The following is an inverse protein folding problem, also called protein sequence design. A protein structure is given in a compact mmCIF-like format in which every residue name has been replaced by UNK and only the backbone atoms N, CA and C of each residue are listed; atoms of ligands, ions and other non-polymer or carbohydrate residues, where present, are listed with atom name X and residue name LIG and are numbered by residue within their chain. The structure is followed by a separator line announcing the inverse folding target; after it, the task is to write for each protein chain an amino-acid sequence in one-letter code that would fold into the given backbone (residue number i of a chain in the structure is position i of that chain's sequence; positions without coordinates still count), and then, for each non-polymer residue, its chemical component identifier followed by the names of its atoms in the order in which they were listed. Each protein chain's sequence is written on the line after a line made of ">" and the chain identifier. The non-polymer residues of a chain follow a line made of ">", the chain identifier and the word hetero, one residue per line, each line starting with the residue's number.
data_IF_262512449125
#
_entry.id   IF_262512449125
#
_cell.length_a   1.000
_cell.length_b   1.000
_cell.length_c   1.000
_cell.angle_alpha   90.00
_cell.angle_beta   90.00
_cell.angle_gamma   90.00
#
_symmetry.space_group_name_H-M   'P 1'
#
loop_
_entity.id
_entity.type
_entity.pdbx_description
1 polymer ?
#
# COMPACT_ATOMS: atom_id res chain seq x y z
N UNK A 1 13.58 15.85 -25.79
CA UNK A 1 14.80 15.51 -25.51
C UNK A 1 15.70 14.83 -26.94
N UNK A 2 15.78 15.99 -28.02
CA UNK A 2 16.65 15.74 -29.40
C UNK A 2 17.55 15.76 -29.24
N UNK A 3 18.38 16.47 -28.68
CA UNK A 3 19.77 17.57 -28.64
C UNK A 3 20.76 16.37 -28.17
N UNK A 4 20.37 16.28 -27.04
CA UNK A 4 21.47 15.40 -26.17
C UNK A 4 21.09 14.08 -26.42
N UNK A 5 20.83 13.52 -27.39
CA UNK A 5 21.24 11.78 -28.03
C UNK A 5 21.59 12.15 -28.86
N UNK A 6 21.87 13.17 -29.95
CA UNK A 6 21.93 13.50 -30.89
C UNK A 6 23.30 14.00 -31.33
N UNK A 7 24.03 15.12 -30.38
CA UNK A 7 25.40 15.54 -30.39
C UNK A 7 26.24 14.46 -29.53
N UNK A 8 27.48 14.56 -29.97
CA UNK A 8 28.51 13.99 -29.56
C UNK A 8 28.90 14.66 -28.15
N UNK A 9 29.91 13.94 -27.26
CA UNK A 9 29.82 14.07 -25.90
C UNK A 9 30.78 15.58 -26.05
N UNK A 10 31.15 16.41 -27.01
CA UNK A 10 32.43 17.17 -27.01
C UNK A 10 30.91 19.00 -27.22
N UNK A 11 30.40 18.64 -27.96
CA UNK A 11 29.29 19.27 -28.88
C UNK A 11 28.14 19.75 -28.19
N UNK A 12 27.50 19.28 -26.45
CA UNK A 12 27.00 19.53 -25.49
C UNK A 12 26.91 20.96 -24.86
N UNK A 13 25.87 21.40 -24.12
CA UNK A 13 26.07 22.75 -23.58
C UNK A 13 26.29 22.55 -22.05
N UNK A 14 26.36 20.94 -21.79
CA UNK A 14 27.08 20.31 -20.13
C UNK A 14 28.25 19.60 -20.35
N UNK A 15 28.80 19.36 -19.05
CA UNK A 15 29.38 18.65 -18.83
C UNK A 15 29.69 17.05 -19.20
N UNK A 16 30.66 16.17 -19.34
CA UNK A 16 30.56 14.92 -19.82
C UNK A 16 30.06 14.27 -18.50
N UNK A 17 31.15 14.70 -17.37
CA UNK A 17 30.83 14.28 -15.83
C UNK A 17 29.33 14.20 -15.81
N UNK A 18 28.53 15.47 -16.02
CA UNK A 18 27.11 15.69 -15.77
C UNK A 18 26.10 14.52 -16.74
N UNK A 19 26.55 14.47 -18.04
CA UNK A 19 26.07 13.39 -19.00
C UNK A 19 26.18 11.90 -18.01
N UNK A 20 27.21 11.20 -17.88
CA UNK A 20 27.46 10.12 -16.81
C UNK A 20 26.66 9.95 -15.79
N UNK A 21 26.73 11.18 -15.14
CA UNK A 21 25.53 10.94 -13.58
C UNK A 21 24.28 10.78 -14.17
N UNK A 22 23.73 11.71 -15.47
CA UNK A 22 22.19 11.38 -15.62
C UNK A 22 22.21 9.77 -16.11
N UNK A 23 23.19 9.12 -16.96
CA UNK A 23 22.97 8.08 -17.82
C UNK A 23 22.85 7.10 -16.83
N UNK A 24 23.48 7.36 -15.47
CA UNK A 24 23.88 6.22 -14.59
C UNK A 24 22.30 6.35 -13.72
N UNK A 25 22.04 7.78 -12.91
CA UNK A 25 20.94 7.95 -12.72
C UNK A 25 20.17 7.57 -13.06
N UNK A 26 19.26 8.15 -14.24
CA UNK A 26 17.93 7.96 -14.88
C UNK A 26 17.71 6.41 -14.55
N UNK A 27 18.08 5.12 -15.26
CA UNK A 27 17.90 3.87 -15.13
C UNK A 27 17.21 3.93 -13.67
N UNK A 28 18.07 3.86 -12.67
CA UNK A 28 17.38 3.36 -10.98
C UNK A 28 16.13 4.49 -10.64
N UNK A 29 16.39 5.41 -11.07
CA UNK A 29 15.33 5.87 -10.87
C UNK A 29 13.96 5.40 -11.63
N UNK A 30 13.72 5.63 -12.96
CA UNK A 30 12.73 4.91 -13.31
C UNK A 30 12.74 3.43 -12.86
N UNK A 31 13.20 2.66 -12.80
CA UNK A 31 13.13 1.02 -11.73
C UNK A 31 12.17 1.60 -10.43
N UNK A 32 12.82 2.55 -9.56
CA UNK A 32 11.97 2.34 -8.25
C UNK A 32 10.66 3.24 -8.78
N UNK A 33 10.49 3.97 -9.74
CA UNK A 33 9.07 4.70 -10.03
C UNK A 33 8.22 3.63 -10.41
N UNK A 34 8.84 2.29 -11.27
CA UNK A 34 7.84 1.36 -11.79
C UNK A 34 8.04 0.33 -10.74
N UNK A 35 8.30 -0.06 -9.67
CA UNK A 35 8.67 -1.14 -8.86
C UNK A 35 7.14 -0.01 -7.80
N UNK A 36 7.23 1.37 -7.65
CA UNK A 36 6.49 2.02 -6.77
C UNK A 36 5.12 1.81 -7.47
N UNK A 37 5.28 2.26 -8.45
CA UNK A 37 3.71 1.59 -9.43
C UNK A 37 2.89 0.50 -9.42
N UNK A 38 3.67 -0.74 -9.29
CA UNK A 38 3.55 -1.87 -9.78
C UNK A 38 2.95 -2.45 -8.30
N UNK A 39 3.52 -2.02 -6.86
CA UNK A 39 3.20 -2.03 -5.57
C UNK A 39 1.87 -1.85 -5.27
N UNK A 40 2.04 0.05 -5.38
CA UNK A 40 0.58 0.10 -5.33
C UNK A 40 -0.73 -0.11 -6.12
N UNK A 41 -0.50 -0.72 -7.17
CA UNK A 41 -1.22 -1.33 -8.23
C UNK A 41 -2.14 -2.92 -7.30
N UNK A 42 -0.80 -3.65 -7.08
CA UNK A 42 -1.11 -5.16 -6.51
C UNK A 42 -1.98 -4.54 -5.46
N UNK A 43 -1.15 -3.31 -4.26
CA UNK A 43 -1.99 -3.47 -3.44
C UNK A 43 -3.44 -2.92 -3.50
N UNK A 44 -3.81 -2.01 -4.12
CA UNK A 44 -5.54 -1.32 -4.32
C UNK A 44 -6.03 -3.15 -5.00
N UNK A 45 -5.48 -3.73 -5.77
CA UNK A 45 -6.14 -5.46 -5.80
C UNK A 45 -6.38 -6.13 -4.60
N UNK A 46 -5.34 -6.23 -3.94
CA UNK A 46 -5.38 -6.93 -2.83
C UNK A 46 -6.28 -6.52 -1.96
N UNK A 47 -6.36 -4.97 -1.37
CA UNK A 47 -7.63 -4.42 -1.20
C UNK A 47 -9.43 -4.70 -1.10
N UNK A 48 -9.06 -4.68 -2.39
CA UNK A 48 -10.39 -4.91 -2.95
C UNK A 48 -11.13 -6.33 -2.32
N UNK A 49 -10.49 -7.19 -2.55
CA UNK A 49 -10.45 -8.57 -2.26
C UNK A 49 -10.09 -9.10 -0.73
N UNK A 50 -9.29 -8.15 0.12
CA UNK A 50 -9.39 -7.82 1.47
C UNK A 50 -10.91 -7.82 1.66
N UNK A 51 -12.09 -6.88 1.63
CA UNK A 51 -12.72 -6.24 1.72
C UNK A 51 -14.12 -7.40 1.67
N UNK A 52 -13.63 -8.00 0.10
CA UNK A 52 -14.87 -9.26 -0.10
C UNK A 52 -14.31 -10.12 0.92
N UNK A 53 -13.50 -10.68 1.55
CA UNK A 53 -13.16 -11.81 2.56
C UNK A 53 -13.36 -11.49 3.96
N UNK A 54 -13.03 -10.20 4.39
CA UNK A 54 -13.63 -10.09 5.91
C UNK A 54 -15.52 -9.40 5.47
N UNK A 55 -15.58 -9.49 4.70
CA UNK A 55 -17.43 -9.16 4.51
C UNK A 55 -17.70 -10.41 5.21
N UNK A 56 -17.53 -11.63 4.13
CA UNK A 56 -17.55 -12.97 4.28
C UNK A 56 -17.06 -13.68 5.41
N UNK A 57 -16.02 -13.56 6.20
CA UNK A 57 -15.70 -13.81 7.21
C UNK A 57 -16.57 -13.34 8.53
N UNK A 58 -16.75 -12.30 8.62
CA UNK A 58 -17.43 -11.54 9.77
C UNK A 58 -18.82 -11.93 9.42
N UNK A 59 -19.64 -12.56 7.97
CA UNK A 59 -20.99 -13.22 8.44
C UNK A 59 -20.75 -14.21 9.01
N UNK A 60 -19.50 -15.06 8.62
CA UNK A 60 -19.82 -16.43 9.80
C UNK A 60 -19.43 -16.10 10.88
N UNK A 61 -18.35 -15.76 11.74
CA UNK A 61 -17.92 -15.69 12.44
C UNK A 61 -19.09 -15.08 13.65
N UNK A 62 -19.47 -14.12 12.99
CA UNK A 62 -20.80 -13.24 13.69
C UNK A 62 -22.32 -14.27 13.65
N UNK A 63 -22.83 -14.83 12.68
CA UNK A 63 -23.56 -16.10 12.62
C UNK A 63 -23.34 -17.00 13.53
N UNK A 64 -22.32 -17.68 13.61
CA UNK A 64 -21.69 -18.91 14.96
C UNK A 64 -21.86 -18.20 16.06
N UNK A 65 -21.77 -17.22 16.58
CA UNK A 65 -21.75 -16.49 17.98
C UNK A 65 -23.07 -16.47 18.15
N UNK A 66 -24.13 -15.84 16.86
CA UNK A 66 -25.61 -15.83 16.85
C UNK A 66 -26.43 -17.22 17.08
N UNK A 67 -25.91 -18.19 16.49
CA UNK A 67 -26.10 -19.68 16.98
C UNK A 67 -26.10 -20.19 18.30
N UNK A 68 -25.23 -19.71 18.56
CA UNK A 68 -24.68 -20.28 20.12
C UNK A 68 -25.53 -19.42 21.52
N UNK A 69 -25.84 -17.87 21.18
CA UNK A 69 -27.02 -17.66 21.85
C UNK A 69 -28.38 -17.93 21.76
N UNK A 70 -29.17 -18.19 20.10
CA UNK A 70 -29.56 -19.24 20.08
C UNK A 70 -30.22 -20.73 20.64
N UNK A 71 -28.78 -20.84 20.57
CA UNK A 71 -29.09 -22.46 21.05
C UNK A 71 -29.13 -22.40 22.82
N UNK A 72 -28.60 -21.93 23.47
CA UNK A 72 -28.58 -21.18 24.73
C UNK A 72 -30.26 -20.49 25.05
N UNK A 73 -31.05 -19.50 24.68
CA UNK A 73 -32.64 -19.03 24.58
C UNK A 73 -33.41 -20.35 24.75
N UNK A 74 -32.91 -21.29 23.67
CA UNK A 74 -33.58 -22.86 23.55
C UNK A 74 -33.30 -23.89 24.78
N UNK A 75 -32.51 -23.36 25.94
CA UNK A 75 -32.21 -23.97 26.62
C UNK A 75 -31.33 -25.14 26.41
N UNK A 76 -30.91 -25.52 25.03
CA UNK A 76 -29.97 -26.74 24.89
C UNK A 76 -28.87 -26.79 25.26
N UNK A 77 -28.17 -25.55 25.41
CA UNK A 77 -26.52 -25.36 25.83
C UNK A 77 -26.61 -24.37 27.09
N UNK A 78 -25.99 -24.81 28.17
CA UNK A 78 -26.32 -23.29 29.51
C UNK A 78 -25.41 -21.94 29.33
N UNK A 79 -25.63 -21.04 29.67
CA UNK A 79 -24.75 -19.25 29.40
C UNK A 79 -23.56 -19.91 29.44
N UNK A 80 -22.25 -20.63 30.56
CA UNK A 80 -21.29 -20.24 31.11
C UNK A 80 -20.75 -20.97 29.40
N UNK A 81 -21.21 -21.76 28.43
CA UNK A 81 -20.82 -21.84 27.05
C UNK A 81 -20.20 -20.62 26.37
N UNK A 82 -20.71 -19.73 26.51
CA UNK A 82 -20.26 -18.21 26.14
C UNK A 82 -18.61 -18.00 26.32
N UNK A 83 -18.11 -18.29 27.71
CA UNK A 83 -16.65 -18.15 28.67
C UNK A 83 -15.76 -18.86 27.24
N UNK A 84 -15.77 -20.14 26.65
CA UNK A 84 -14.96 -20.51 25.54
C UNK A 84 -14.85 -19.52 24.67
N UNK A 85 -15.72 -18.53 24.14
CA UNK A 85 -15.46 -17.59 22.78
C UNK A 85 -14.77 -16.31 23.91
N UNK A 86 -14.73 -16.08 25.05
CA UNK A 86 -14.09 -14.47 25.68
C UNK A 86 -15.22 -13.69 26.01
N UNK A 87 -16.72 -14.69 25.98
CA UNK A 87 -17.82 -13.68 26.44
C UNK A 87 -18.34 -13.91 27.62
N UNK A 88 -18.56 -13.06 28.32
CA UNK A 88 -19.27 -13.41 29.30
C UNK A 88 -20.98 -13.97 29.28
N UNK A 89 -21.11 -14.71 30.63
CA UNK A 89 -22.17 -15.72 30.65
C UNK A 89 -23.55 -15.11 30.14
N UNK A 90 -23.59 -13.59 30.92
CA UNK A 90 -24.72 -13.38 30.46
C UNK A 90 -25.00 -12.07 29.62
N UNK A 91 -23.93 -11.74 29.23
CA UNK A 91 -24.07 -10.98 27.88
C UNK A 91 -24.72 -11.66 26.31
N UNK A 92 -25.76 -11.35 26.07
CA UNK A 92 -26.79 -12.20 25.06
C UNK A 92 -26.70 -11.49 23.69
N UNK A 93 -26.05 -10.15 23.78
CA UNK A 93 -25.69 -9.99 22.19
C UNK A 93 -24.33 -10.19 21.37
N UNK A 94 -24.30 -10.44 20.13
CA UNK A 94 -23.31 -10.71 19.58
C UNK A 94 -22.19 -9.80 19.06
N UNK A 95 -20.85 -9.65 19.62
CA UNK A 95 -19.84 -9.07 19.83
C UNK A 95 -19.80 -8.10 18.41
N UNK A 96 -19.77 -6.78 18.47
CA UNK A 96 -19.44 -6.08 17.37
C UNK A 96 -18.17 -6.11 16.42
N UNK A 97 -18.56 -6.35 15.15
CA UNK A 97 -17.47 -6.89 14.33
C UNK A 97 -16.93 -5.80 13.50
N UNK A 98 -16.58 -4.76 13.21
CA UNK A 98 -16.70 -3.53 12.39
C UNK A 98 -15.07 -3.26 12.01
N UNK A 99 -14.28 -3.99 12.63
CA UNK A 99 -12.95 -3.48 12.20
C UNK A 99 -12.07 -5.25 11.70
N UNK A 100 -11.27 -4.87 11.04
CA UNK A 100 -10.31 -6.04 10.59
C UNK A 100 -9.60 -6.60 12.06
N UNK A 101 -8.98 -5.79 12.65
CA UNK A 101 -8.85 -6.37 14.19
C UNK A 101 -9.89 -6.79 15.15
N UNK A 102 -10.70 -6.33 15.11
CA UNK A 102 -11.97 -6.78 15.82
C UNK A 102 -12.30 -8.20 15.41
N UNK A 103 -12.54 -8.36 13.79
CA UNK A 103 -12.65 -9.97 13.17
C UNK A 103 -10.97 -10.63 13.31
N UNK A 104 -9.90 -10.59 13.30
CA UNK A 104 -8.56 -11.54 14.12
C UNK A 104 -9.07 -11.73 15.56
N UNK A 105 -9.55 -11.04 15.74
CA UNK A 105 -10.07 -11.40 17.74
C UNK A 105 -10.95 -12.40 17.82
N UNK A 106 -11.80 -11.85 17.00
CA UNK A 106 -13.23 -12.92 17.27
C UNK A 106 -13.14 -14.23 16.88
N UNK A 107 -12.54 -14.09 15.35
CA UNK A 107 -12.65 -14.97 14.55
C UNK A 107 -11.67 -16.45 15.24
N UNK A 108 -10.50 -15.82 15.68
CA UNK A 108 -9.59 -16.68 16.77
C UNK A 108 -10.45 -17.01 18.07
N UNK A 109 -10.85 -16.42 18.42
CA UNK A 109 -11.58 -16.62 19.83
C UNK A 109 -12.60 -17.94 19.66
N UNK A 110 -13.65 -17.62 18.61
CA UNK A 110 -13.84 -18.55 17.51
C UNK A 110 -13.69 -19.89 17.40
N UNK A 111 -12.62 -19.92 16.90
CA UNK A 111 -12.41 -21.14 16.06
C UNK A 111 -11.55 -21.73 18.17
N UNK A 112 -10.75 -21.22 18.30
CA UNK A 112 -9.39 -22.15 19.51
C UNK A 112 -11.11 -22.45 20.87
N UNK A 113 -11.98 -21.54 20.68
CA UNK A 113 -12.67 -21.43 21.95
C UNK A 113 -13.59 -23.13 21.16
N UNK A 114 -14.24 -23.37 20.16
CA UNK A 114 -15.01 -24.21 19.70
C UNK A 114 -14.04 -25.71 19.69
N UNK A 115 -13.18 -25.20 19.71
CA UNK A 115 -11.79 -26.56 19.45
C UNK A 115 -12.09 -27.09 21.27
N UNK A 116 -11.94 -26.16 21.73
CA UNK A 116 -11.81 -26.66 23.15
C UNK A 116 -12.73 -26.85 23.60
N UNK A 117 -14.05 -26.97 23.38
CA UNK A 117 -15.35 -27.17 24.17
C UNK A 117 -15.74 -28.57 23.01
N UNK A 118 -15.41 -28.66 22.11
CA UNK A 118 -15.69 -29.84 21.16
C UNK A 118 -13.98 -31.02 22.02
N UNK A 119 -13.25 -30.31 22.41
CA UNK A 119 -12.23 -31.17 23.45
C UNK A 119 -12.97 -32.02 24.89
N UNK A 120 -13.43 -30.92 25.07
CA UNK A 120 -14.37 -31.34 26.42
C UNK A 120 -15.85 -32.03 26.42
N UNK A 121 -16.02 -32.92 24.72
CA UNK A 121 -17.16 -33.48 24.69
C UNK A 121 -18.41 -32.98 24.42
N UNK A 122 -18.03 -31.89 24.37
CA UNK A 122 -19.73 -30.87 23.82
C UNK A 122 -20.28 -31.28 22.59
N UNK A 123 -20.97 -31.16 21.85
CA UNK A 123 -21.84 -31.56 20.99
C UNK A 123 -21.13 -30.51 20.03
N UNK A 124 -20.99 -30.51 18.64
CA UNK A 124 -20.94 -29.91 17.75
C UNK A 124 -21.90 -28.58 17.05
N UNK A 125 -21.61 -27.52 16.66
CA UNK A 125 -22.54 -26.55 15.90
C UNK A 125 -21.99 -26.84 14.81
N UNK A 126 -23.61 -27.34 14.16
CA UNK A 126 -23.11 -27.22 12.23
C UNK A 126 -23.62 -26.01 11.52
N UNK A 127 -24.30 -24.98 11.70
CA UNK A 127 -24.92 -24.02 10.87
C UNK A 127 -24.73 -22.82 11.45
N UNK A 128 -23.39 -22.01 10.98
CA UNK A 128 -22.07 -22.79 10.41
C UNK A 128 -21.63 -23.40 10.88
N UNK A 129 -20.76 -24.68 9.96
CA UNK A 129 -20.04 -25.65 11.05
C UNK A 129 -18.39 -24.71 11.28
N UNK A 130 -17.62 -25.35 12.16
CA UNK A 130 -16.65 -25.02 12.96
C UNK A 130 -15.51 -24.94 11.48
N UNK A 131 -15.55 -25.98 11.24
CA UNK A 131 -14.63 -25.62 9.45
C UNK A 131 -15.08 -24.62 8.69
N UNK A 132 -16.15 -24.56 8.21
CA UNK A 132 -16.26 -23.21 6.85
C UNK A 132 -16.16 -21.78 7.57
N UNK A 133 -16.66 -21.70 9.12
CA UNK A 133 -15.62 -20.47 9.65
C UNK A 133 -14.62 -20.62 9.58
N UNK A 134 -13.85 -22.04 9.73
CA UNK A 134 -12.49 -21.29 9.80
C UNK A 134 -11.68 -21.10 8.47
N UNK A 135 -11.95 -21.81 7.31
CA UNK A 135 -11.71 -21.44 5.91
C UNK A 135 -12.18 -19.91 5.67
N UNK A 136 -13.81 -19.17 6.27
CA UNK A 136 -13.31 -18.12 5.67
C UNK A 136 -12.51 -17.19 6.54
N UNK A 137 -12.38 -17.62 8.01
CA UNK A 137 -11.58 -16.79 8.56
C UNK A 137 -10.00 -16.51 8.04
N UNK A 138 -9.42 -18.04 7.97
CA UNK A 138 -8.00 -18.04 7.59
C UNK A 138 -7.84 -17.26 5.95
N UNK A 139 -8.78 -17.16 5.37
CA UNK A 139 -8.57 -16.96 4.00
C UNK A 139 -8.65 -15.15 3.89
N UNK A 140 -9.50 -14.40 5.14
CA UNK A 140 -9.18 -13.02 5.79
C UNK A 140 -8.11 -13.25 6.08
N UNK A 141 -7.68 -13.60 7.43
CA UNK A 141 -6.39 -13.64 7.65
C UNK A 141 -5.35 -13.67 6.68
N UNK A 142 -4.97 -14.18 5.47
CA UNK A 142 -3.90 -14.73 4.98
C UNK A 142 -3.71 -12.97 3.61
N UNK A 143 -5.00 -12.85 3.57
CA UNK A 143 -5.40 -11.39 2.76
C UNK A 143 -4.92 -10.35 3.36
N UNK A 144 -4.93 -10.20 4.69
CA UNK A 144 -5.16 -9.31 5.63
C UNK A 144 -3.73 -8.94 5.73
N UNK A 145 -2.59 -10.28 6.08
CA UNK A 145 -0.97 -9.94 6.35
C UNK A 145 -0.75 -9.67 5.09
N UNK A 146 -1.13 -10.22 3.59
CA UNK A 146 -0.70 -9.87 2.31
C UNK A 146 -0.95 -8.16 2.17
N UNK A 147 -1.67 -7.67 2.49
CA UNK A 147 -2.32 -6.19 2.50
C UNK A 147 -1.41 -5.67 3.42
N UNK A 148 -1.04 -5.90 4.55
CA UNK A 148 -0.43 -5.09 5.25
C UNK A 148 0.96 -5.40 4.84
N UNK A 149 1.66 -6.71 4.54
CA UNK A 149 3.15 -6.50 3.75
C UNK A 149 3.26 -5.70 2.92
N UNK A 150 2.08 -5.61 1.49
CA UNK A 150 2.45 -4.59 0.61
C UNK A 150 2.22 -2.55 1.34
N UNK A 151 1.34 -2.56 1.94
CA UNK A 151 1.17 -0.93 2.50
C UNK A 151 2.58 -0.98 3.73
N UNK A 152 3.41 -1.92 4.03
CA UNK A 152 4.54 -1.12 4.69
C UNK A 152 5.67 -1.51 3.25
N UNK A 153 5.53 -1.77 2.33
CA UNK A 153 6.30 -2.02 0.90
C UNK A 153 6.16 -0.83 0.20
N UNK A 154 4.88 -0.10 0.08
CA UNK A 154 4.69 0.55 -0.23
C UNK A 154 5.09 2.28 -0.15
N UNK A 155 5.42 2.27 1.41
CA UNK A 155 6.01 3.33 2.06
C UNK A 155 7.18 3.15 2.03
N UNK A 156 8.16 2.58 2.10
CA UNK A 156 9.53 1.93 1.93
C UNK A 156 9.74 2.47 0.61
N UNK A 157 9.46 2.25 -0.72
CA UNK A 157 9.47 2.07 -2.04
C UNK A 157 9.00 3.64 -2.31
N UNK A 158 7.87 4.14 -1.48
CA UNK A 158 7.93 5.72 -1.82
C UNK A 158 8.78 6.68 -1.63
N UNK A 159 9.73 6.29 -0.18
CA UNK A 159 10.55 7.26 0.31
C UNK A 159 12.03 6.71 -0.47
N UNK A 160 12.02 5.98 -1.02
CA UNK A 160 12.89 5.80 -2.17
C UNK A 160 12.77 6.84 -3.25
N UNK A 161 11.56 6.79 -3.93
CA UNK A 161 11.52 7.65 -4.57
C UNK A 161 11.42 9.18 -4.74
N UNK A 162 10.94 9.55 -3.17
CA UNK A 162 11.31 11.16 -2.77
C UNK A 162 12.80 11.45 -2.20
N UNK A 163 13.67 10.19 -1.94
CA UNK A 163 15.12 10.19 -2.47
C UNK A 163 15.15 10.73 -3.78
N UNK A 164 15.11 9.86 -4.47
CA UNK A 164 15.51 9.77 -5.82
C UNK A 164 14.90 11.15 -6.45
N UNK A 165 13.62 11.50 -6.39
CA UNK A 165 13.36 12.99 -6.59
C UNK A 165 14.02 14.03 -6.02
N UNK A 166 14.33 14.58 -5.18
CA UNK A 166 15.62 15.11 -4.63
C UNK A 166 16.93 15.57 -5.21
N UNK A 167 17.43 14.21 -6.01
CA UNK A 167 18.34 13.77 -6.18
C UNK A 167 18.31 14.45 -7.66
N UNK A 168 17.05 14.23 -8.46
CA UNK A 168 16.75 14.31 -9.63
C UNK A 168 16.75 16.46 -9.65
N UNK A 169 16.39 16.57 -8.81
CA UNK A 169 15.97 18.21 -8.76
C UNK A 169 17.30 18.76 -8.91
N UNK A 170 18.51 18.07 -7.97
CA UNK A 170 19.42 18.59 -7.84
C UNK A 170 20.20 18.47 -9.49
N UNK A 171 20.54 17.44 -9.72
CA UNK A 171 20.74 17.23 -11.37
C UNK A 171 20.06 17.90 -12.37
N UNK A 172 18.96 18.34 -12.25
CA UNK A 172 17.87 19.47 -13.20
C UNK A 172 18.61 20.63 -12.72
N UNK A 173 19.08 21.23 -11.98
CA UNK A 173 19.34 22.31 -11.47
C UNK A 173 20.85 22.59 -12.00
N UNK A 174 21.57 21.62 -11.59
CA UNK A 174 22.90 21.53 -11.77
C UNK A 174 23.14 21.67 -13.54
N UNK A 175 21.66 20.81 -14.34
CA UNK A 175 21.93 20.84 -15.73
C UNK A 175 21.77 21.77 -16.29
N UNK A 176 20.94 22.75 -15.52
CA UNK A 176 20.08 24.29 -16.29
C UNK A 176 21.28 25.49 -16.23
N UNK A 177 21.72 25.04 -15.13
CA UNK A 177 23.03 26.61 -14.63
C UNK A 177 24.54 26.06 -15.73
N UNK A 178 24.42 24.92 -15.89
CA UNK A 178 26.37 24.82 -17.23
C UNK A 178 25.43 24.90 -18.40
N UNK A 179 23.99 24.75 -18.99
CA UNK A 179 23.80 25.05 -20.05
C UNK A 179 23.05 26.61 -20.19
N UNK A 180 23.01 27.61 -18.99
CA UNK A 180 22.70 29.20 -19.14
C UNK A 180 24.17 29.40 -19.05
N UNK A 181 24.85 29.06 -18.43
CA UNK A 181 26.81 29.33 -18.77
C UNK A 181 27.44 29.14 -19.94
N UNK A 182 27.37 28.01 -20.89
CA UNK A 182 27.48 27.68 -21.99
C UNK A 182 27.04 28.97 -23.50
N UNK A 183 25.93 29.31 -22.72
CA UNK A 183 25.59 30.61 -23.58
C UNK A 183 25.18 31.84 -22.59
N UNK A 184 26.16 32.16 -21.80
CA UNK A 184 26.40 33.68 -21.18
C UNK A 184 26.72 34.63 -22.16
N UNK A 185 27.93 34.51 -23.26
CA UNK A 185 28.07 35.67 -23.93
C UNK A 185 27.47 35.64 -24.89
N UNK A 186 26.14 35.32 -25.04
CA UNK A 186 25.33 35.58 -26.31
C UNK A 186 24.08 36.63 -25.99
N UNK A 187 23.40 37.15 -26.62
CA UNK A 187 22.34 38.23 -26.00
C UNK A 187 20.96 37.13 -25.90
N UNK A 188 20.56 38.24 -25.00
CA UNK A 188 19.41 37.34 -23.78
C UNK A 188 18.54 36.69 -24.77
N UNK A 189 18.06 37.11 -26.19
CA UNK A 189 17.13 36.29 -27.33
C UNK A 189 17.47 34.65 -27.58
N UNK A 190 18.54 35.07 -27.98
CA UNK A 190 19.33 33.97 -28.80
C UNK A 190 19.98 32.89 -27.85
N UNK A 191 20.63 32.96 -26.27
CA UNK A 191 20.49 32.29 -25.18
C UNK A 191 19.43 31.66 -24.91
N UNK A 192 18.41 32.11 -24.93
CA UNK A 192 16.78 31.69 -23.91
C UNK A 192 16.69 30.82 -25.38
N UNK A 193 16.58 31.29 -26.73
CA UNK A 193 16.36 30.08 -27.84
C UNK A 193 17.20 29.22 -27.80
N UNK A 194 18.71 29.13 -27.93
CA UNK A 194 19.63 28.12 -27.34
C UNK A 194 19.39 26.98 -25.90
N UNK A 195 19.51 27.59 -25.37
CA UNK A 195 19.16 27.12 -23.82
C UNK A 195 17.50 26.30 -23.88
N UNK A 196 16.44 26.76 -24.46
CA UNK A 196 14.99 25.86 -24.78
C UNK A 196 15.39 24.82 -25.87
N UNK A 197 16.20 24.76 -26.71
CA UNK A 197 16.75 23.40 -27.40
C UNK A 197 17.23 22.37 -26.38
N UNK A 198 17.45 22.61 -25.15
CA UNK A 198 17.73 21.88 -24.33
C UNK A 198 16.67 21.10 -23.03
N UNK A 199 15.44 21.53 -23.50
CA UNK A 199 14.32 21.95 -22.70
C UNK A 199 14.16 22.82 -21.22
N UNK A 200 15.17 23.64 -21.63
CA UNK A 200 15.25 24.56 -20.19
C UNK A 200 13.94 25.76 -20.50
N UNK A 201 13.24 25.86 -19.82
CA UNK A 201 12.11 26.56 -20.06
C UNK A 201 11.81 27.79 -19.23
N UNK A 202 11.73 29.38 -20.08
CA UNK A 202 11.58 30.53 -19.32
C UNK A 202 10.28 30.97 -19.07
N UNK A 203 9.77 30.97 -18.06
CA UNK A 203 8.66 31.58 -17.39
C UNK A 203 8.65 32.98 -17.53
N UNK A 204 7.63 33.82 -17.91
CA UNK A 204 7.31 35.37 -17.73
C UNK A 204 6.47 35.20 -16.74
N UNK A 205 7.53 35.82 -15.57
CA UNK A 205 5.98 36.43 -14.23
C UNK A 205 6.38 37.78 -13.82
N UNK A 206 5.09 38.70 -14.44
CA UNK A 206 5.06 40.26 -14.11
C UNK A 206 5.18 40.51 -13.30
N UNK A 207 5.35 40.23 -12.11
CA UNK A 207 5.70 40.47 -10.59
C UNK A 207 7.31 40.48 -10.20
N UNK A 208 7.91 40.00 -11.13
CA UNK A 208 9.67 39.62 -10.46
C UNK A 208 9.83 40.92 -11.63
N UNK A 209 10.66 41.83 -10.02
CA UNK A 209 11.06 42.92 -10.70
C UNK A 209 12.50 42.61 -10.74
N UNK A 210 13.16 43.14 -11.56
CA UNK A 210 14.57 42.79 -12.36
C UNK A 210 15.98 43.24 -10.71
#
# INVERSE_FOLDING_TARGET
>A
MNKGSLLGPVDLAFSQKSLLQLKSFYPHFEQALAQYQHNRDRQAKIGKLLMDQFRSARLYVSHFLQVINLCVARGELKPEIREFYGIDAEERSVPEIGTEQQLLHWGKNVIDGEEQRIAQGATRIYNPSLAMVRVKYEKFVELYNTHKDLLNTSHKLLDKVVEFRTQADGLITHLWNEIEAAHDQQEPSLKREKCSDYGVVYVYRPTEKD
#
